data_IF_110955626528
#
_entry.id   IF_110955626528
#
_cell.length_a   1.000
_cell.length_b   1.000
_cell.length_c   1.000
_cell.angle_alpha   90.00
_cell.angle_beta   90.00
_cell.angle_gamma   90.00
#
_symmetry.space_group_name_H-M   'P 1'
#
loop_
_entity.id
_entity.type
_entity.pdbx_description
1 polymer ?
#
# COMPACT_ATOMS: atom_id res chain seq x y z
N UNK A 1 -5.64 16.31 109.05
CA UNK A 1 -4.17 17.08 108.67
C UNK A 1 -3.76 16.00 107.93
N UNK A 2 -4.14 16.66 106.35
CA UNK A 2 -3.09 16.20 104.96
C UNK A 2 -3.80 16.59 103.79
N UNK A 3 -3.21 17.72 103.81
CA UNK A 3 -3.30 18.29 102.35
C UNK A 3 -2.38 17.34 101.09
N UNK A 4 -3.33 17.00 100.20
CA UNK A 4 -2.73 16.25 98.94
C UNK A 4 -2.88 16.97 97.49
N UNK A 5 -2.05 17.70 97.22
CA UNK A 5 -1.78 18.56 96.29
C UNK A 5 -1.89 17.62 94.99
N UNK A 6 -3.32 17.87 93.91
CA UNK A 6 -2.90 16.99 93.25
C UNK A 6 -2.62 17.83 92.04
N UNK A 7 -1.63 17.46 90.91
CA UNK A 7 -0.97 17.70 89.65
C UNK A 7 -2.14 17.75 88.70
N UNK A 8 -2.39 18.41 87.74
CA UNK A 8 -3.38 18.32 86.86
C UNK A 8 -2.43 18.95 85.57
N UNK A 9 -1.41 17.48 85.08
CA UNK A 9 -1.28 17.83 83.28
C UNK A 9 -2.35 17.99 82.73
N UNK A 10 -2.02 19.40 81.87
CA UNK A 10 -2.53 19.62 80.65
C UNK A 10 -1.79 19.51 79.55
N UNK A 11 -2.38 17.98 79.24
CA UNK A 11 -2.17 17.80 77.40
C UNK A 11 -2.22 18.51 77.08
N UNK A 12 -0.99 19.30 76.16
CA UNK A 12 -1.55 20.20 75.53
C UNK A 12 -1.90 19.51 73.91
N UNK A 13 -2.86 18.74 73.72
CA UNK A 13 -3.24 18.63 72.81
C UNK A 13 -3.12 19.40 71.20
N UNK A 14 -1.49 19.52 70.29
CA UNK A 14 -1.31 19.81 69.37
C UNK A 14 -2.17 19.24 68.74
N UNK A 15 -3.08 19.91 67.67
CA UNK A 15 -3.62 20.03 66.92
C UNK A 15 -2.67 19.41 65.66
N UNK A 16 -2.78 18.91 64.67
CA UNK A 16 -1.62 18.18 63.20
C UNK A 16 -2.48 19.73 62.37
N UNK A 17 -1.72 20.62 61.65
CA UNK A 17 -1.65 21.12 60.92
C UNK A 17 -2.30 20.51 59.45
N UNK A 18 -3.55 20.51 58.83
CA UNK A 18 -4.04 19.62 57.83
C UNK A 18 -3.94 20.59 56.66
N UNK A 19 -3.09 21.73 56.94
CA UNK A 19 -3.02 22.37 55.79
C UNK A 19 -2.53 22.13 54.29
N UNK A 20 -1.31 21.43 54.77
CA UNK A 20 -0.10 21.20 53.76
C UNK A 20 -0.73 19.84 53.00
N UNK A 21 -1.57 19.04 53.00
CA UNK A 21 -1.22 17.52 52.15
C UNK A 21 -1.96 17.95 51.51
N UNK A 22 -3.17 19.18 50.83
CA UNK A 22 -3.79 19.45 49.74
C UNK A 22 -2.80 19.77 48.64
N UNK A 23 -1.79 20.98 48.86
CA UNK A 23 -0.82 21.37 48.19
C UNK A 23 -0.15 20.33 47.38
N UNK A 24 0.81 19.39 48.45
CA UNK A 24 1.41 18.56 47.45
C UNK A 24 0.71 17.58 46.88
N UNK A 25 -0.76 17.15 47.11
CA UNK A 25 -1.20 16.57 46.20
C UNK A 25 -1.57 16.68 45.18
N UNK A 26 -2.13 17.69 44.97
CA UNK A 26 -2.12 18.72 43.77
C UNK A 26 -0.70 18.88 42.54
N UNK A 27 -0.37 18.75 43.49
CA UNK A 27 1.22 18.80 42.27
C UNK A 27 2.18 17.52 42.12
N UNK A 28 1.50 16.53 43.10
CA UNK A 28 1.48 15.38 42.14
C UNK A 28 0.72 14.75 41.18
N UNK A 29 -0.84 14.93 41.28
CA UNK A 29 -1.85 14.78 40.44
C UNK A 29 -1.06 15.70 38.99
N UNK A 30 -0.71 17.06 39.22
CA UNK A 30 -0.10 17.84 37.96
C UNK A 30 1.02 17.24 37.36
N UNK A 31 2.18 16.59 38.23
CA UNK A 31 3.19 15.60 37.87
C UNK A 31 3.17 14.51 37.13
N UNK A 32 1.87 14.16 37.64
CA UNK A 32 1.70 12.42 37.60
C UNK A 32 0.57 12.71 36.10
N UNK A 33 -0.06 13.60 35.95
CA UNK A 33 -0.90 13.64 34.29
C UNK A 33 0.30 14.26 33.34
N UNK A 34 1.42 15.34 34.05
CA UNK A 34 1.95 15.62 32.96
C UNK A 34 2.96 14.50 32.47
N UNK A 35 4.03 13.67 33.09
CA UNK A 35 4.30 12.12 33.14
C UNK A 35 3.60 11.45 32.13
N UNK A 36 2.24 11.13 32.39
CA UNK A 36 1.43 10.48 31.59
C UNK A 36 1.31 11.14 30.21
N UNK A 37 0.95 12.13 29.98
CA UNK A 37 0.95 12.56 28.57
C UNK A 37 2.03 12.49 27.88
N UNK A 38 3.59 13.00 28.40
CA UNK A 38 4.77 13.37 28.32
C UNK A 38 5.40 11.28 27.75
N UNK A 39 4.89 10.53 28.76
CA UNK A 39 4.53 9.12 28.12
C UNK A 39 3.81 9.17 26.75
N UNK A 40 2.55 8.80 26.82
CA UNK A 40 1.51 8.88 25.34
C UNK A 40 2.25 9.61 24.59
N UNK A 41 2.36 10.74 24.20
CA UNK A 41 3.20 11.52 23.29
C UNK A 41 4.55 10.89 22.45
N UNK A 42 5.58 10.45 23.70
CA UNK A 42 6.70 9.56 23.14
C UNK A 42 6.39 8.61 22.56
N UNK A 43 5.46 7.73 23.19
CA UNK A 43 4.72 6.50 22.45
C UNK A 43 4.05 6.76 21.19
N UNK A 44 3.32 8.03 20.47
CA UNK A 44 2.68 8.33 19.29
C UNK A 44 3.61 8.47 18.65
N UNK A 45 5.05 9.43 18.99
CA UNK A 45 6.01 9.45 18.07
C UNK A 45 6.81 8.30 17.47
N UNK A 46 6.93 7.35 18.46
CA UNK A 46 7.44 6.04 17.94
C UNK A 46 6.98 5.17 17.07
N UNK A 47 5.14 5.31 17.19
CA UNK A 47 4.62 4.02 16.80
C UNK A 47 4.18 4.54 15.52
N UNK A 48 3.73 6.01 15.27
CA UNK A 48 3.40 6.69 14.19
C UNK A 48 4.46 6.22 12.69
N UNK A 49 5.77 6.15 12.87
CA UNK A 49 6.11 5.68 11.79
C UNK A 49 6.40 4.45 11.17
N UNK A 50 5.29 3.39 12.34
CA UNK A 50 5.60 2.21 12.28
C UNK A 50 3.91 2.04 11.36
N UNK A 51 3.14 2.83 11.98
CA UNK A 51 2.13 2.26 11.33
C UNK A 51 1.95 2.97 10.10
N UNK A 52 2.17 4.17 9.65
CA UNK A 52 2.80 4.66 8.53
C UNK A 52 3.30 3.30 7.46
N UNK A 53 4.04 3.13 7.48
CA UNK A 53 4.94 1.90 6.77
C UNK A 53 4.19 1.09 6.77
N UNK A 54 3.77 0.10 7.81
CA UNK A 54 2.92 -1.05 7.90
C UNK A 54 1.50 -0.58 6.92
N UNK A 55 0.97 0.24 7.15
CA UNK A 55 -0.37 0.74 6.37
C UNK A 55 0.23 1.21 4.93
N UNK A 56 1.27 1.42 4.51
CA UNK A 56 1.33 1.83 3.03
C UNK A 56 2.06 0.58 2.57
N UNK A 57 2.69 -0.19 2.92
CA UNK A 57 3.07 -1.92 2.57
C UNK A 57 1.36 -2.42 1.93
N UNK A 58 0.76 -2.51 2.99
CA UNK A 58 -0.28 -3.06 3.09
C UNK A 58 -1.73 -2.84 1.78
N UNK A 59 -2.07 -1.32 2.11
CA UNK A 59 -2.18 -0.53 0.84
C UNK A 59 -1.98 -1.03 -0.23
N UNK A 60 -0.59 -0.78 -0.66
CA UNK A 60 -0.20 -0.86 -1.57
C UNK A 60 -0.12 -2.78 -2.35
N UNK A 61 -0.24 -3.17 -1.23
CA UNK A 61 -0.15 -4.63 -1.53
C UNK A 61 -1.47 -5.32 -2.37
N UNK A 62 -2.82 -4.70 -1.32
CA UNK A 62 -4.43 -4.65 -1.40
C UNK A 62 -4.03 -3.57 -2.82
N UNK A 63 -4.20 -2.54 -3.06
CA UNK A 63 -4.60 -1.98 -4.49
C UNK A 63 -4.24 -2.96 -5.62
N UNK A 64 -2.46 -2.91 -5.54
CA UNK A 64 -2.34 -3.20 -6.63
C UNK A 64 -2.66 -4.93 -6.73
N UNK A 65 -3.27 -5.96 -6.14
CA UNK A 65 -3.87 -6.77 -6.55
C UNK A 65 -5.43 -6.71 -6.96
N UNK A 66 -6.37 -5.65 -5.91
CA UNK A 66 -7.03 -5.02 -7.09
C UNK A 66 -7.30 -4.42 -8.16
N UNK A 67 -5.90 -3.66 -8.69
CA UNK A 67 -6.26 -2.96 -9.86
C UNK A 67 -5.73 -4.42 -11.07
N UNK A 68 -4.92 -5.33 -10.80
CA UNK A 68 -4.34 -6.30 -11.63
C UNK A 68 -6.27 -6.94 -11.63
N UNK A 69 -6.45 -7.64 -10.74
CA UNK A 69 -7.69 -8.67 -10.65
C UNK A 69 -8.85 -7.48 -11.48
N UNK A 70 -8.74 -6.13 -11.03
CA UNK A 70 -10.03 -5.84 -12.49
C UNK A 70 -9.95 -5.46 -13.57
N UNK A 71 -8.18 -5.18 -13.91
CA UNK A 71 -8.47 -4.68 -15.11
C UNK A 71 -8.06 -6.33 -16.03
N UNK A 72 -7.14 -7.14 -15.72
CA UNK A 72 -7.43 -8.84 -16.09
C UNK A 72 -8.45 -8.96 -16.33
N UNK A 73 -9.86 -8.92 -15.35
CA UNK A 73 -10.96 -9.42 -15.78
C UNK A 73 -11.29 -8.41 -16.59
N UNK A 74 -11.43 -7.31 -16.99
CA UNK A 74 -12.36 -6.66 -18.19
C UNK A 74 -11.41 -6.64 -19.79
N UNK A 75 -9.95 -6.79 -19.27
CA UNK A 75 -8.95 -7.09 -20.38
C UNK A 75 -10.01 -8.46 -20.98
N UNK A 76 -10.02 -9.31 -20.14
CA UNK A 76 -10.49 -10.96 -20.50
C UNK A 76 -12.06 -10.63 -21.07
N UNK A 77 -12.88 -9.79 -20.51
CA UNK A 77 -14.26 -10.14 -21.00
C UNK A 77 -14.19 -9.35 -22.30
N UNK A 78 -13.65 -8.42 -22.62
CA UNK A 78 -13.33 -7.93 -24.13
C UNK A 78 -12.97 -9.17 -24.86
N UNK A 79 -12.48 -10.48 -25.05
CA UNK A 79 -11.71 -11.15 -25.60
C UNK A 79 -10.86 -10.42 -26.98
N UNK A 80 -10.39 -9.32 -26.39
CA UNK A 80 -9.42 -8.66 -26.69
C UNK A 80 -7.87 -9.47 -27.45
N UNK A 81 -7.77 -10.06 -29.19
CA UNK A 81 -6.37 -10.34 -29.56
C UNK A 81 -5.38 -9.73 -30.21
N UNK A 82 -4.32 -9.94 -29.69
CA UNK A 82 -3.11 -9.11 -30.17
C UNK A 82 -3.46 -8.43 -31.55
N UNK A 83 -4.34 -8.99 -32.58
CA UNK A 83 -4.51 -8.47 -34.03
C UNK A 83 -5.66 -7.64 -33.16
N UNK A 84 -6.19 -7.37 -32.74
CA UNK A 84 -7.20 -6.45 -33.12
C UNK A 84 -6.34 -5.04 -32.07
N UNK A 85 -4.83 -5.29 -31.62
CA UNK A 85 -4.87 -3.89 -31.11
C UNK A 85 -3.33 -3.16 -31.79
N UNK A 86 -2.57 -5.07 -33.08
CA UNK A 86 -1.03 -4.76 -33.80
C UNK A 86 -1.83 -5.19 -34.67
N UNK A 87 -1.32 -4.73 -35.85
CA UNK A 87 -1.28 -4.96 -37.35
C UNK A 87 0.42 -5.26 -37.86
N UNK A 88 -0.03 -6.55 -37.98
CA UNK A 88 1.21 -6.83 -39.01
C UNK A 88 1.29 -6.49 -40.11
N UNK A 89 2.22 -6.00 -40.73
CA UNK A 89 2.61 -5.78 -42.31
C UNK A 89 3.56 -6.75 -42.17
N UNK A 90 3.47 -7.45 -43.99
CA UNK A 90 4.45 -8.47 -44.43
C UNK A 90 4.63 -8.13 -46.01
N UNK A 91 5.61 -8.63 -46.30
CA UNK A 91 6.50 -8.46 -47.37
C UNK A 91 5.89 -9.63 -48.70
N UNK A 92 6.37 -9.42 -49.50
CA UNK A 92 5.65 -10.31 -50.81
C UNK A 92 6.02 -12.24 -50.49
N UNK A 93 7.10 -12.07 -49.51
CA UNK A 93 7.50 -13.34 -49.35
C UNK A 93 6.75 -13.68 -47.67
N UNK A 94 5.77 -12.75 -46.78
CA UNK A 94 5.08 -12.89 -46.48
C UNK A 94 6.16 -13.25 -44.93
N UNK A 95 6.94 -12.26 -45.21
CA UNK A 95 8.21 -11.77 -44.20
C UNK A 95 7.30 -10.60 -43.08
N UNK A 96 7.25 -10.87 -41.79
CA UNK A 96 6.70 -9.25 -41.08
C UNK A 96 7.95 -8.15 -40.98
N UNK A 97 7.12 -7.02 -41.79
CA UNK A 97 8.16 -6.06 -41.91
C UNK A 97 7.94 -4.95 -41.16
N UNK A 98 7.07 -4.66 -40.58
CA UNK A 98 6.17 -3.77 -39.59
C UNK A 98 5.21 -3.85 -38.38
N UNK A 99 5.30 -3.99 -37.26
CA UNK A 99 4.18 -3.97 -36.52
C UNK A 99 3.75 -2.37 -36.21
N UNK A 100 2.12 -2.28 -36.26
CA UNK A 100 1.73 -1.10 -36.55
C UNK A 100 0.53 -1.09 -35.56
N UNK A 101 0.85 0.06 -34.75
CA UNK A 101 -0.15 -0.37 -33.64
C UNK A 101 -1.57 0.33 -33.96
N UNK A 102 -2.59 0.04 -33.36
CA UNK A 102 -3.97 0.85 -33.69
C UNK A 102 -4.16 1.59 -32.27
N UNK A 103 -3.64 2.90 -32.70
CA UNK A 103 -3.93 3.65 -32.10
C UNK A 103 -5.39 4.38 -31.33
N UNK A 104 -6.10 4.27 -31.97
CA UNK A 104 -7.36 4.64 -31.74
C UNK A 104 -8.09 3.30 -30.82
N UNK A 105 -7.72 2.00 -31.00
CA UNK A 105 -8.43 1.10 -30.38
C UNK A 105 -7.51 1.21 -28.64
N UNK A 106 -5.95 1.87 -28.67
CA UNK A 106 -5.65 1.84 -27.56
C UNK A 106 -5.91 2.59 -26.60
N UNK A 107 -6.34 4.16 -27.17
CA UNK A 107 -6.97 5.56 -26.48
C UNK A 107 -7.98 4.94 -26.24
N UNK A 108 -9.35 3.83 -26.76
CA UNK A 108 -9.98 3.82 -26.54
C UNK A 108 -10.23 2.66 -25.16
N UNK A 109 -9.55 1.67 -25.21
CA UNK A 109 -8.72 0.91 -24.14
C UNK A 109 -8.39 1.15 -22.78
N UNK A 110 -7.43 1.79 -23.08
CA UNK A 110 -6.85 3.38 -21.52
C UNK A 110 -7.63 4.35 -21.16
N UNK A 111 -8.47 4.63 -21.86
CA UNK A 111 -10.10 5.39 -21.58
C UNK A 111 -10.85 4.91 -20.37
N UNK A 112 -10.43 3.25 -20.64
CA UNK A 112 -11.50 2.73 -20.32
C UNK A 112 -11.20 2.07 -18.95
N UNK A 113 -10.01 1.65 -19.26
CA UNK A 113 -9.43 1.11 -18.09
C UNK A 113 -8.84 2.62 -16.90
N UNK A 114 -8.66 3.36 -16.98
CA UNK A 114 -8.66 4.17 -15.87
C UNK A 114 -9.89 4.83 -15.35
N UNK A 115 -10.99 4.54 -15.72
CA UNK A 115 -12.38 4.42 -14.91
C UNK A 115 -12.15 3.25 -14.68
N UNK A 116 -12.20 2.10 -15.01
CA UNK A 116 -11.70 0.89 -13.65
C UNK A 116 -11.10 0.99 -12.99
N UNK A 117 -9.99 1.09 -13.04
CA UNK A 117 -8.49 1.60 -11.95
C UNK A 117 -9.26 2.52 -10.82
N UNK A 118 -9.59 3.59 -11.16
CA UNK A 118 -10.19 4.51 -9.86
C UNK A 118 -11.60 3.62 -9.14
N UNK A 119 -12.44 2.81 -9.90
CA UNK A 119 -14.09 2.51 -9.45
C UNK A 119 -13.22 1.33 -8.33
N UNK A 120 -12.44 0.54 -8.86
CA UNK A 120 -11.36 -0.30 -8.04
C UNK A 120 -10.67 -0.10 -6.66
N UNK A 121 -10.29 1.31 -6.92
CA UNK A 121 -9.64 1.99 -5.41
C UNK A 121 -10.56 2.26 -4.71
N UNK A 122 -11.54 2.93 -4.91
CA UNK A 122 -12.45 3.34 -4.65
C UNK A 122 -13.33 2.45 -3.92
N UNK A 123 -13.65 1.06 -4.32
CA UNK A 123 -14.64 0.31 -3.42
C UNK A 123 -13.96 -0.58 -2.85
N UNK A 124 -13.18 -0.53 -2.35
CA UNK A 124 -11.77 -1.12 -1.40
C UNK A 124 -12.65 -0.89 0.24
N UNK A 125 -12.63 -2.29 0.68
CA UNK A 125 -13.87 -2.43 1.68
C UNK A 125 -12.63 -1.90 3.13
N UNK A 126 -12.67 -0.85 4.07
CA UNK A 126 -12.15 -0.41 5.19
C UNK A 126 -11.60 -1.73 5.83
N UNK A 127 -12.85 -2.73 5.90
CA UNK A 127 -12.29 -4.00 6.99
C UNK A 127 -10.80 -5.06 6.11
N UNK A 128 -11.07 -4.73 5.04
CA UNK A 128 -9.72 -5.17 4.25
C UNK A 128 -8.43 -4.53 4.48
N UNK A 129 -8.67 -2.94 4.70
CA UNK A 129 -7.44 -2.34 4.83
C UNK A 129 -7.16 -2.30 6.25
N UNK A 130 -8.06 -2.37 7.43
CA UNK A 130 -7.52 -2.37 8.49
C UNK A 130 -6.39 -2.77 9.24
N UNK A 131 -5.56 -2.70 10.41
CA UNK A 131 -4.04 -3.29 10.71
C UNK A 131 -4.50 -3.52 11.93
N UNK A 132 -4.32 -4.77 12.63
CA UNK A 132 -4.45 -5.09 14.01
C UNK A 132 -3.34 -4.56 14.47
N UNK A 133 -3.16 -3.69 15.86
CA UNK A 133 -2.55 -3.26 16.94
C UNK A 133 -1.31 -4.25 17.22
N UNK A 134 -1.35 -5.01 17.25
CA UNK A 134 -0.48 -6.50 17.43
C UNK A 134 0.50 -5.72 16.33
N UNK A 135 0.30 -5.42 14.90
CA UNK A 135 1.68 -5.56 14.37
C UNK A 135 2.75 -4.42 14.50
N UNK A 136 2.18 -3.75 15.21
CA UNK A 136 2.84 -2.67 15.21
C UNK A 136 3.85 -2.59 16.63
N UNK A 137 3.73 -3.61 17.72
CA UNK A 137 4.66 -4.25 19.07
C UNK A 137 5.62 -4.64 18.38
N UNK A 138 5.84 -4.90 17.24
CA UNK A 138 7.19 -6.18 16.70
C UNK A 138 7.76 -6.96 17.35
N UNK A 139 6.25 -7.35 18.16
CA UNK A 139 6.21 -8.89 19.48
C UNK A 139 5.50 -10.26 18.13
N UNK A 140 6.22 -10.79 17.84
CA UNK A 140 5.71 -12.02 16.58
C UNK A 140 4.39 -12.77 17.18
N UNK A 141 4.28 -12.67 18.52
CA UNK A 141 3.21 -13.48 19.76
C UNK A 141 1.98 -12.48 19.58
N UNK A 142 2.04 -11.30 19.17
CA UNK A 142 0.38 -10.44 19.35
C UNK A 142 0.11 -9.93 17.69
N UNK A 143 1.55 -10.12 16.91
CA UNK A 143 0.77 -10.67 15.26
C UNK A 143 -0.57 -10.93 14.54
N UNK A 144 -1.13 -10.08 14.27
CA UNK A 144 -2.70 -10.31 14.24
C UNK A 144 -3.44 -10.39 15.39
N UNK A 145 -3.08 -9.75 16.21
CA UNK A 145 -3.98 -9.44 17.29
C UNK A 145 -4.37 -8.26 17.77
N UNK A 146 -5.43 -8.17 18.36
CA UNK A 146 -5.71 -6.60 19.29
C UNK A 146 -6.91 -5.70 18.46
N UNK A 147 -6.85 -4.89 18.59
CA UNK A 147 -8.00 -3.93 17.69
C UNK A 147 -7.40 -3.66 16.65
N UNK A 148 -8.45 -3.41 15.83
CA UNK A 148 -8.27 -3.14 14.35
C UNK A 148 -7.96 -1.79 14.12
N UNK A 149 -6.89 -0.84 13.62
CA UNK A 149 -6.84 0.25 13.34
C UNK A 149 -7.44 0.80 11.74
N UNK A 150 -8.45 1.44 11.76
CA UNK A 150 -9.16 1.28 10.49
C UNK A 150 -8.10 2.37 9.67
N UNK A 151 -7.93 1.77 8.22
CA UNK A 151 -7.39 2.32 6.78
C UNK A 151 -8.54 2.59 6.19
N UNK A 152 -8.39 3.95 5.66
CA UNK A 152 -9.20 4.13 4.55
C UNK A 152 -8.73 4.59 2.78
N UNK A 153 -8.73 3.95 1.99
CA UNK A 153 -8.06 4.67 1.09
C UNK A 153 -8.90 4.95 0.27
N UNK A 154 -8.66 6.67 -0.53
CA UNK A 154 -9.55 7.44 -1.48
C UNK A 154 -8.07 7.38 -2.91
N UNK A 155 -9.19 7.45 -3.91
CA UNK A 155 -8.19 7.86 -5.19
C UNK A 155 -8.41 9.31 -5.00
N UNK A 156 -7.15 9.78 -5.46
CA UNK A 156 -6.60 11.14 -5.20
C UNK A 156 -6.36 11.71 -6.53
N UNK A 157 -6.96 12.79 -7.52
CA UNK A 157 -6.56 13.32 -8.59
C UNK A 157 -6.59 12.55 -10.09
N UNK A 158 -5.80 12.00 -10.65
CA UNK A 158 -5.47 11.55 -11.62
C UNK A 158 -5.15 10.12 -12.11
N UNK A 159 -5.30 9.16 -12.06
CA UNK A 159 -5.09 7.85 -12.57
C UNK A 159 -4.65 8.09 -14.24
N UNK A 160 -3.10 7.27 -14.10
CA UNK A 160 -1.90 7.24 -15.35
C UNK A 160 -1.96 6.37 -15.64
N UNK A 161 -2.18 5.20 -17.19
CA UNK A 161 -2.14 4.32 -17.58
C UNK A 161 -1.35 4.57 -19.71
N UNK A 162 -0.55 3.70 -19.35
CA UNK A 162 0.42 4.02 -20.43
C UNK A 162 0.69 2.27 -21.14
N UNK A 163 0.93 2.62 -22.56
CA UNK A 163 1.17 1.33 -23.70
C UNK A 163 2.35 0.84 -23.35
N UNK A 164 3.16 -0.18 -23.15
CA UNK A 164 4.56 -0.05 -23.29
C UNK A 164 4.62 -1.47 -24.26
N UNK A 165 5.35 -0.85 -25.76
CA UNK A 165 5.70 -2.70 -26.29
C UNK A 165 7.19 -3.08 -25.90
N UNK A 166 6.84 -3.54 -25.69
CA UNK A 166 8.51 -5.12 -25.47
C UNK A 166 8.97 -6.10 -26.40
N UNK A 167 9.74 -5.78 -26.84
CA UNK A 167 10.21 -7.13 -27.21
C UNK A 167 11.53 -7.99 -26.91
N UNK A 168 11.20 -9.21 -26.57
CA UNK A 168 12.29 -10.22 -25.82
C UNK A 168 12.19 -11.30 -26.70
N UNK A 169 13.72 -11.43 -26.89
CA UNK A 169 14.20 -13.22 -27.30
C UNK A 169 13.39 -14.50 -26.91
N UNK A 170 12.91 -15.13 -27.69
CA UNK A 170 11.85 -16.47 -26.87
C UNK A 170 12.61 -18.00 -27.17
N UNK A 171 14.14 -17.44 -28.07
CA UNK A 171 14.51 -18.56 -28.00
C UNK A 171 14.95 -19.10 -29.91
N UNK A 172 15.57 -19.86 -30.46
CA UNK A 172 16.30 -19.60 -32.07
C UNK A 172 15.47 -18.96 -33.18
N UNK A 173 15.48 -18.14 -33.54
CA UNK A 173 14.85 -17.82 -34.14
C UNK A 173 13.87 -17.06 -34.07
N UNK A 174 13.31 -16.67 -32.50
CA UNK A 174 11.50 -16.05 -32.23
C UNK A 174 11.86 -15.08 -31.21
N UNK A 175 11.18 -14.24 -31.76
CA UNK A 175 11.18 -12.68 -30.91
C UNK A 175 9.53 -12.70 -30.57
N UNK A 176 9.73 -12.56 -28.70
CA UNK A 176 8.45 -12.57 -28.25
C UNK A 176 7.92 -10.85 -28.21
N UNK A 177 6.77 -10.66 -28.76
CA UNK A 177 6.01 -9.19 -28.71
C UNK A 177 5.03 -8.55 -27.65
N UNK A 178 5.28 -8.57 -26.15
CA UNK A 178 4.44 -7.95 -26.08
C UNK A 178 3.82 -6.55 -25.65
N UNK A 179 2.34 -6.62 -25.03
CA UNK A 179 1.69 -5.05 -25.04
C UNK A 179 1.43 -5.05 -23.69
N UNK A 180 2.30 -4.55 -22.87
CA UNK A 180 2.09 -4.29 -21.52
C UNK A 180 1.56 -2.84 -20.97
N UNK A 181 0.82 -2.92 -20.11
CA UNK A 181 0.05 -1.75 -19.97
C UNK A 181 0.18 -1.31 -18.43
N UNK A 182 0.96 -0.16 -18.22
CA UNK A 182 1.64 0.28 -16.65
C UNK A 182 0.34 1.03 -16.61
N UNK A 183 0.10 0.86 -15.16
CA UNK A 183 -1.46 1.86 -14.37
C UNK A 183 -1.17 2.35 -13.34
N UNK A 184 -1.66 3.64 -13.06
CA UNK A 184 -0.36 4.48 -11.64
C UNK A 184 -1.71 4.46 -10.95
N UNK A 185 -2.43 4.64 -10.28
CA UNK A 185 -3.02 5.53 -9.53
C UNK A 185 -2.40 6.31 -8.32
N UNK A 186 -2.92 7.68 -8.22
CA UNK A 186 -2.59 8.20 -6.86
C UNK A 186 -3.44 8.33 -5.70
N UNK A 187 -3.23 8.06 -5.03
CA UNK A 187 -3.78 7.55 -3.56
C UNK A 187 -3.92 8.39 -2.31
N UNK A 188 -4.56 8.75 -1.36
CA UNK A 188 -4.36 9.25 -0.52
C UNK A 188 -4.49 7.77 1.19
N UNK A 189 -3.86 7.62 1.65
CA UNK A 189 -4.15 6.86 2.79
C UNK A 189 -4.39 7.60 3.91
N UNK A 190 -5.51 7.72 4.40
CA UNK A 190 -6.22 8.02 5.60
C UNK A 190 -5.82 7.00 6.71
N UNK A 191 -5.28 7.57 7.66
CA UNK A 191 -4.80 6.94 8.99
C UNK A 191 -5.80 7.81 10.41
N UNK A 192 -5.74 7.00 11.70
CA UNK A 192 -5.95 7.68 12.42
C UNK A 192 -4.67 8.86 13.18
N UNK A 193 -4.67 10.31 12.85
CA UNK A 193 -3.75 11.35 13.30
C UNK A 193 -2.90 11.41 11.86
N UNK A 194 -3.08 11.03 11.02
CA UNK A 194 -2.00 11.17 9.60
C UNK A 194 -2.82 11.00 8.28
N UNK A 195 -2.10 11.13 7.17
CA UNK A 195 -2.44 11.35 6.05
C UNK A 195 -1.18 11.01 5.22
N UNK A 196 -1.34 9.65 4.52
CA UNK A 196 0.02 9.57 3.39
C UNK A 196 -0.76 9.84 1.78
N UNK A 197 -0.10 10.46 1.01
CA UNK A 197 0.03 10.48 -0.04
C UNK A 197 1.26 9.61 -0.66
N UNK A 198 0.49 8.62 -1.53
CA UNK A 198 1.21 7.83 -2.51
C UNK A 198 0.48 7.73 -3.71
N UNK A 199 1.44 6.76 -4.85
CA UNK A 199 1.59 6.23 -5.98
C UNK A 199 1.40 4.71 -5.97
N UNK A 200 0.11 4.21 -6.87
CA UNK A 200 0.43 2.61 -6.50
C UNK A 200 0.38 2.02 -7.86
N UNK A 201 0.93 1.45 -8.48
CA UNK A 201 0.70 0.83 -10.06
C UNK A 201 1.14 -0.46 -10.25
N UNK A 202 0.53 -0.93 -11.42
CA UNK A 202 -0.07 -2.47 -11.27
C UNK A 202 0.56 -2.42 -13.23
N UNK A 203 1.89 -3.56 -13.56
CA UNK A 203 1.59 -3.68 -14.74
C UNK A 203 1.21 -5.31 -14.97
N UNK A 204 0.28 -4.72 -16.28
CA UNK A 204 -0.76 -5.20 -16.38
C UNK A 204 -0.44 -6.40 -18.11
N UNK A 205 0.37 -7.35 -18.76
CA UNK A 205 0.08 -8.19 -20.06
C UNK A 205 -0.78 -8.18 -20.33
N UNK A 206 -1.43 -6.65 -21.17
CA UNK A 206 -2.43 -6.83 -22.48
C UNK A 206 -2.68 -8.11 -23.59
N UNK A 207 -1.38 -8.01 -24.30
CA UNK A 207 -1.18 -8.59 -25.69
C UNK A 207 0.04 -9.61 -25.59
N UNK A 208 -0.19 -10.59 -26.21
CA UNK A 208 1.57 -11.13 -26.74
C UNK A 208 1.20 -11.80 -27.91
N UNK A 209 2.34 -12.27 -28.59
CA UNK A 209 2.91 -12.57 -29.58
C UNK A 209 3.80 -13.15 -29.87
N UNK A 210 4.50 -14.34 -30.69
CA UNK A 210 5.41 -15.11 -30.56
C UNK A 210 5.57 -14.62 -32.38
N UNK A 211 6.72 -14.17 -32.49
CA UNK A 211 6.86 -13.81 -33.97
C UNK A 211 8.30 -14.59 -34.67
N UNK A 212 7.95 -16.12 -35.06
CA UNK A 212 8.62 -16.67 -35.74
C UNK A 212 9.56 -16.29 -36.85
N UNK A 213 10.52 -16.03 -37.14
CA UNK A 213 11.50 -15.63 -37.85
C UNK A 213 11.68 -16.78 -38.84
N UNK A 214 12.62 -16.83 -40.38
CA UNK A 214 12.85 -17.73 -41.30
C UNK A 214 14.41 -18.55 -40.37
N UNK A 215 14.57 -19.68 -40.30
CA UNK A 215 15.41 -20.12 -39.90
C UNK A 215 16.81 -19.50 -41.05
N UNK A 216 17.78 -19.89 -40.52
CA UNK A 216 19.10 -19.23 -41.45
C UNK A 216 19.18 -20.44 -42.19
N UNK A 217 19.03 -20.80 -43.18
CA UNK A 217 19.59 -21.81 -44.58
C UNK A 217 21.30 -22.40 -44.45
N UNK A 218 21.99 -21.49 -43.49
CA UNK A 218 23.31 -22.03 -43.17
C UNK A 218 23.13 -22.95 -42.08
N UNK A 219 23.34 -23.88 -42.36
CA UNK A 219 23.59 -25.06 -42.10
C UNK A 219 25.04 -24.94 -41.99
N UNK A 220 26.00 -24.65 -40.67
CA UNK A 220 27.10 -25.00 -40.93
C UNK A 220 27.66 -26.56 -41.56
N UNK A 221 27.86 -26.99 -42.26
CA UNK A 221 28.53 -28.11 -42.32
C UNK A 221 29.94 -27.81 -42.15
N UNK A 222 30.25 -28.44 -40.81
CA UNK A 222 31.58 -28.84 -40.40
C UNK A 222 31.92 -30.03 -41.30
N UNK A 223 32.31 -30.23 -42.89
CA UNK A 223 32.90 -30.74 -43.18
C UNK A 223 34.13 -31.51 -42.82
N UNK A 224 34.17 -32.65 -41.88
CA UNK A 224 35.36 -33.75 -42.02
C UNK A 224 35.92 -33.72 -42.91
N UNK A 225 37.12 -33.53 -42.64
CA UNK A 225 38.40 -33.95 -43.52
C UNK A 225 38.94 -35.26 -42.99
#
# INVERSE_FOLDING_TARGET
MHLRYAWVRRLSRRRPRRGGKRKGLLWSAILGIGLALLFIWAVDLQLRPILEAAARAKVSNVVTRTLDGAISDYVAELGLGYRDLIRMETDENGRITALVSDMAALNALRTRILGIAVEAVDSLDRAELAIPAGNLTGINLLSGKGVELPVEVVAVGTAHAEFESSLSDAGINQTRHQILLDVTVAVEILLPGSTLNTEIGAQIPVAETVIVGAVPDTVLQWGGA
#
